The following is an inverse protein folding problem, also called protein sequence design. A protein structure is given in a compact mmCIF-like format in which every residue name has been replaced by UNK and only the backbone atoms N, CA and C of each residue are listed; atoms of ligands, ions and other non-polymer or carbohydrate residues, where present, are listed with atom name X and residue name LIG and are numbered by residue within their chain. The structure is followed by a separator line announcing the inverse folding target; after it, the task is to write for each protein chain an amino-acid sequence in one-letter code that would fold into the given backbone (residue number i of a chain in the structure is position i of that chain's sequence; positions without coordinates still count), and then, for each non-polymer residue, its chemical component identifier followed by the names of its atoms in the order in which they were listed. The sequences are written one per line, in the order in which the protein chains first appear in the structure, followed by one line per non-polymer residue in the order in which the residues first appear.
data_IF_749655872667
#
_entry.id   IF_749655872667
#
_cell.length_a   1.000
_cell.length_b   1.000
_cell.length_c   1.000
_cell.angle_alpha   90.00
_cell.angle_beta   90.00
_cell.angle_gamma   90.00
#
_symmetry.space_group_name_H-M   'P 1'
#
loop_
_entity.id
_entity.type
_entity.pdbx_description
1 polymer ?
#
# COMPACT_ATOMS: atom_id res chain seq x y z
N UNK A 1 -12.71 12.79 -3.35
CA UNK A 1 -12.16 12.35 -4.21
C UNK A 1 -12.61 11.28 -5.39
N UNK A 2 -12.16 11.29 -7.04
CA UNK A 2 -12.91 10.52 -7.79
C UNK A 2 -12.67 9.07 -7.92
N UNK A 3 -13.40 8.14 -8.03
CA UNK A 3 -13.32 6.67 -8.79
C UNK A 3 -13.02 6.78 -10.71
N UNK A 4 -11.99 5.86 -10.63
CA UNK A 4 -12.02 5.68 -12.20
C UNK A 4 -12.60 3.94 -12.17
N UNK A 5 -13.61 3.47 -13.21
CA UNK A 5 -14.06 2.48 -13.35
C UNK A 5 -13.57 2.14 -14.89
N UNK A 6 -13.03 0.58 -15.59
CA UNK A 6 -12.91 0.50 -16.93
C UNK A 6 -14.07 0.75 -17.50
N UNK A 7 -13.20 1.14 -18.59
CA UNK A 7 -14.13 1.34 -19.94
C UNK A 7 -13.67 0.25 -20.96
N UNK A 8 -14.05 -0.75 -20.44
CA UNK A 8 -14.60 -2.33 -21.49
C UNK A 8 -12.97 -2.02 -22.41
N UNK A 9 -13.50 -1.86 -23.59
CA UNK A 9 -13.12 -2.23 -24.84
C UNK A 9 -12.06 -0.92 -24.74
N UNK A 10 -12.46 -0.15 -24.75
CA UNK A 10 -11.29 1.22 -24.68
C UNK A 10 -9.80 1.37 -23.21
N UNK A 11 -10.93 0.70 -22.51
CA UNK A 11 -9.39 1.02 -21.28
C UNK A 11 -7.76 1.00 -21.71
N UNK A 12 -7.44 0.16 -22.91
CA UNK A 12 -6.42 0.33 -22.56
C UNK A 12 -5.17 1.67 -23.47
N UNK A 13 -6.25 2.50 -23.79
CA UNK A 13 -5.95 3.92 -24.27
C UNK A 13 -5.71 4.62 -23.00
N UNK A 14 -6.42 4.62 -21.62
CA UNK A 14 -6.17 4.80 -20.59
C UNK A 14 -5.15 4.02 -19.85
N UNK A 15 -4.88 3.26 -20.10
CA UNK A 15 -3.64 2.37 -19.45
C UNK A 15 -2.99 3.81 -19.10
N UNK A 16 -1.38 3.84 -17.59
CA UNK A 16 -0.84 4.56 -17.15
C UNK A 16 0.60 4.69 -18.46
N UNK A 17 0.87 3.66 -19.48
CA UNK A 17 1.96 3.41 -20.00
C UNK A 17 1.40 4.02 -21.32
N UNK A 18 0.47 4.02 -21.91
CA UNK A 18 0.21 4.72 -23.06
C UNK A 18 -0.44 6.15 -23.03
N UNK A 19 -0.67 6.25 -21.22
CA UNK A 19 -0.58 8.22 -21.26
C UNK A 19 0.59 8.86 -20.33
N UNK A 20 1.92 8.28 -21.11
CA UNK A 20 2.83 7.94 -20.61
C UNK A 20 3.10 8.91 -19.14
N UNK A 21 2.33 8.23 -18.54
CA UNK A 21 2.55 8.07 -17.27
C UNK A 21 3.68 7.65 -16.26
N UNK A 22 4.49 8.24 -16.04
CA UNK A 22 5.92 7.59 -15.25
C UNK A 22 5.77 7.63 -13.85
N UNK A 23 4.50 8.01 -12.98
CA UNK A 23 4.55 7.67 -11.55
C UNK A 23 3.74 5.95 -11.47
N UNK A 24 3.87 5.40 -10.38
CA UNK A 24 3.08 4.62 -10.01
C UNK A 24 1.58 5.08 -10.28
N UNK A 25 0.76 3.72 -11.12
CA UNK A 25 -0.17 4.33 -11.37
C UNK A 25 -1.16 3.82 -9.94
N UNK A 26 -2.13 4.04 -9.47
CA UNK A 26 -3.10 4.14 -8.27
C UNK A 26 -3.98 2.94 -8.68
N UNK A 27 -4.55 1.80 -8.06
CA UNK A 27 -5.03 0.90 -8.24
C UNK A 27 -6.29 1.19 -7.93
N UNK A 28 -7.38 0.66 -9.09
CA UNK A 28 -9.12 1.29 -8.86
C UNK A 28 -9.81 -0.21 -9.15
N UNK A 29 -10.85 0.18 -8.39
CA UNK A 29 -11.82 -1.04 -9.05
C UNK A 29 -12.30 -1.20 -9.91
N UNK A 30 -12.18 -2.45 -10.67
CA UNK A 30 -12.35 -2.28 -12.61
C UNK A 30 -14.21 -1.61 -12.43
N UNK A 31 -14.94 -2.53 -12.01
CA UNK A 31 -16.55 -2.65 -12.23
C UNK A 31 -16.90 -1.49 -10.76
N UNK A 32 -18.27 -1.21 -10.47
CA UNK A 32 -19.05 -0.74 -9.61
C UNK A 32 -19.61 -2.37 -8.91
N UNK A 33 -19.84 -2.07 -7.73
CA UNK A 33 -20.59 -3.57 -7.15
C UNK A 33 -22.09 -3.43 -7.43
N UNK A 34 -22.35 -4.47 -7.68
CA UNK A 34 -24.25 -4.62 -7.82
C UNK A 34 -24.78 -3.62 -6.87
N UNK A 35 -25.58 -2.74 -7.08
CA UNK A 35 -26.26 -1.95 -6.00
C UNK A 35 -27.57 -2.64 -6.21
N UNK A 36 -28.37 -3.73 -5.03
CA UNK A 36 -29.57 -4.28 -4.95
C UNK A 36 -30.91 -3.18 -4.22
N UNK A 37 -30.86 -1.85 -4.04
CA UNK A 37 -31.63 -1.09 -2.94
C UNK A 37 -31.35 -0.14 -3.67
N UNK A 38 -32.35 1.42 -3.12
CA UNK A 38 -32.77 2.72 -3.68
C UNK A 38 -31.64 3.41 -2.83
N UNK A 39 -31.86 4.73 -3.35
CA UNK A 39 -30.77 5.95 -3.25
C UNK A 39 -31.61 6.08 -2.04
N UNK A 40 -30.73 6.89 -0.89
CA UNK A 40 -31.41 7.91 0.10
C UNK A 40 -30.68 9.01 -0.30
N UNK A 41 -31.37 10.10 -0.01
CA UNK A 41 -31.01 11.44 0.43
C UNK A 41 -30.40 11.56 1.86
N UNK A 42 -29.06 11.93 1.83
CA UNK A 42 -27.72 12.18 2.82
C UNK A 42 -27.61 13.37 2.68
N UNK A 43 -28.34 14.50 2.00
CA UNK A 43 -27.49 16.03 1.98
C UNK A 43 -29.35 16.63 2.06
N UNK A 44 -28.76 17.82 2.19
CA UNK A 44 -30.33 18.87 2.39
C UNK A 44 -30.25 19.67 1.61
N UNK A 45 -30.95 20.63 0.83
CA UNK A 45 -31.30 21.11 -0.30
C UNK A 45 -30.26 22.14 -0.41
N UNK A 46 -29.58 22.80 0.77
CA UNK A 46 -28.64 23.65 0.76
C UNK A 46 -27.31 22.60 0.43
N UNK A 47 -26.81 21.39 0.53
CA UNK A 47 -25.98 20.37 -0.13
C UNK A 47 -24.91 20.80 1.47
N UNK A 48 -25.76 20.51 2.74
CA UNK A 48 -25.20 20.17 3.84
C UNK A 48 -25.63 18.56 4.27
N UNK A 49 -24.72 17.30 4.63
CA UNK A 49 -24.94 16.29 5.02
C UNK A 49 -25.78 16.30 6.24
N UNK A 50 -27.50 15.43 5.78
CA UNK A 50 -27.96 15.26 7.35
C UNK A 50 -27.83 14.96 8.79
N UNK A 51 -28.06 15.52 9.33
CA UNK A 51 -27.59 15.24 11.09
C UNK A 51 -27.68 13.49 11.07
N UNK A 52 -26.86 13.00 11.69
CA UNK A 52 -26.23 11.51 11.89
C UNK A 52 -25.74 10.74 10.30
N UNK A 53 -25.67 11.32 9.36
CA UNK A 53 -24.33 10.76 8.15
C UNK A 53 -23.09 10.60 8.80
N UNK A 54 -22.48 9.64 8.69
CA UNK A 54 -20.92 8.99 9.62
C UNK A 54 -20.24 10.43 7.76
N UNK A 55 -19.22 11.10 9.28
CA UNK A 55 -18.51 12.02 8.22
C UNK A 55 -17.10 12.01 8.85
N UNK A 56 -16.02 12.29 8.20
CA UNK A 56 -14.90 12.27 8.89
C UNK A 56 -14.57 13.63 9.81
N UNK A 57 -14.48 13.34 11.16
CA UNK A 57 -14.23 14.25 12.00
C UNK A 57 -13.20 15.09 11.59
N UNK A 58 -12.15 14.60 11.23
CA UNK A 58 -10.74 15.81 11.13
C UNK A 58 -10.78 16.34 9.66
N UNK A 59 -10.83 15.69 8.65
CA UNK A 59 -11.16 16.64 6.97
C UNK A 59 -12.55 15.78 6.21
N UNK A 60 -12.67 16.35 5.41
CA UNK A 60 -14.05 16.36 4.40
C UNK A 60 -13.25 15.28 2.98
N UNK A 61 -11.72 16.05 2.89
CA UNK A 61 -11.25 15.78 2.03
C UNK A 61 -10.30 14.05 2.18
N UNK A 62 -10.23 13.87 3.29
CA UNK A 62 -9.29 12.71 3.80
C UNK A 62 -8.17 13.34 4.45
N UNK A 63 -6.67 12.19 4.01
CA UNK A 63 -5.74 12.79 4.30
C UNK A 63 -4.85 13.78 3.56
N UNK A 64 -5.39 14.41 2.60
CA UNK A 64 -4.78 15.31 1.88
C UNK A 64 -4.65 16.93 3.21
N UNK A 65 -3.50 17.44 3.24
CA UNK A 65 -3.10 18.46 4.17
C UNK A 65 -2.93 19.78 2.97
N UNK A 66 -3.81 20.82 3.09
CA UNK A 66 -3.59 21.84 1.74
C UNK A 66 -2.06 22.47 2.63
N UNK A 67 -1.55 23.74 1.75
CA UNK A 67 -0.57 24.29 1.88
C UNK A 67 -0.95 25.03 3.38
N UNK A 68 -1.98 25.42 3.44
CA UNK A 68 -2.53 26.33 4.50
C UNK A 68 -2.63 25.45 5.71
N UNK A 69 -2.83 24.16 5.49
CA UNK A 69 -3.02 23.28 6.50
C UNK A 69 -1.73 22.53 6.94
N UNK A 70 -0.40 23.09 6.42
CA UNK A 70 0.74 21.90 6.82
C UNK A 70 1.05 22.85 7.78
N UNK A 71 1.96 21.79 9.11
CA UNK A 71 2.70 22.50 10.47
C UNK A 71 3.53 23.43 9.61
N UNK A 72 3.63 24.69 10.71
CA UNK A 72 4.50 25.67 10.93
C UNK A 72 6.29 25.10 10.94
N UNK A 73 6.44 23.85 10.74
CA UNK A 73 7.75 23.15 10.58
C UNK A 73 7.37 21.61 9.97
N UNK A 74 8.12 21.85 8.37
CA UNK A 74 7.91 20.41 8.31
C UNK A 74 9.39 19.55 8.98
N UNK A 75 8.55 18.36 9.55
CA UNK A 75 9.92 17.53 9.99
C UNK A 75 10.63 17.15 8.85
N UNK A 76 12.04 17.03 9.88
CA UNK A 76 13.48 16.60 9.00
C UNK A 76 13.06 15.20 7.86
N UNK A 77 13.75 14.91 7.01
CA UNK A 77 13.69 13.77 6.29
C UNK A 77 14.16 12.57 7.33
N UNK A 78 13.76 11.58 7.19
CA UNK A 78 14.28 10.53 7.98
C UNK A 78 15.15 9.29 7.36
N UNK A 79 16.23 9.21 7.11
CA UNK A 79 17.37 8.36 6.54
C UNK A 79 17.43 7.11 7.31
N UNK A 80 17.11 5.71 6.85
CA UNK A 80 17.60 4.48 7.34
C UNK A 80 19.02 3.62 7.06
N UNK A 81 19.80 3.44 7.03
CA UNK A 81 21.07 2.90 6.73
C UNK A 81 20.50 1.24 6.59
N UNK A 82 19.79 0.74 7.40
CA UNK A 82 19.74 -0.85 7.40
C UNK A 82 20.02 -1.68 6.59
N UNK A 83 19.27 -1.27 4.92
CA UNK A 83 19.58 -2.07 4.07
C UNK A 83 20.29 -2.04 3.43
N UNK A 84 21.50 -0.89 3.49
CA UNK A 84 22.70 -0.63 2.53
C UNK A 84 24.06 -1.71 3.04
N UNK A 85 24.50 -1.74 2.27
CA UNK A 85 26.04 -2.16 2.22
C UNK A 85 26.56 -1.03 2.99
N UNK A 86 27.94 -1.44 3.37
CA UNK A 86 28.79 -0.03 4.05
C UNK A 86 29.42 0.62 3.22
N UNK A 87 29.66 0.59 1.94
CA UNK A 87 29.92 1.51 0.92
C UNK A 87 28.85 2.00 0.55
N UNK A 88 27.82 1.69 0.27
CA UNK A 88 26.71 2.25 -0.07
C UNK A 88 26.29 3.29 1.24
N UNK A 89 26.43 2.79 2.37
CA UNK A 89 26.14 3.84 3.21
C UNK A 89 26.71 4.72 3.48
N UNK A 90 28.30 5.04 3.24
CA UNK A 90 29.52 5.70 3.03
C UNK A 90 29.37 6.76 2.15
N UNK A 91 28.89 5.95 0.93
CA UNK A 91 29.00 6.94 -0.27
C UNK A 91 27.39 8.08 0.32
N UNK A 92 26.70 7.23 0.74
CA UNK A 92 25.42 8.34 0.84
C UNK A 92 25.99 8.96 1.96
N UNK A 93 26.44 9.01 3.04
CA UNK A 93 26.91 10.07 3.91
C UNK A 93 27.35 10.95 3.84
N UNK A 94 28.16 10.31 2.73
CA UNK A 94 29.41 11.43 2.76
C UNK A 94 28.83 12.31 1.30
N UNK A 95 27.80 12.51 0.48
CA UNK A 95 27.35 12.95 -0.51
C UNK A 95 26.11 13.66 0.26
N UNK A 96 25.27 13.40 1.37
CA UNK A 96 24.89 14.50 1.98
C UNK A 96 25.70 15.46 2.94
N UNK A 97 26.67 15.19 3.41
CA UNK A 97 27.53 16.30 4.08
C UNK A 97 28.49 16.90 2.96
N UNK A 98 28.59 16.31 1.80
CA UNK A 98 29.42 17.52 0.67
C UNK A 98 28.84 18.19 -0.09
N UNK A 99 27.13 18.18 -0.09
CA UNK A 99 26.52 18.86 -1.16
C UNK A 99 26.21 20.03 -0.66
N UNK A 100 26.81 21.03 -1.14
CA UNK A 100 26.44 22.29 -0.96
C UNK A 100 25.30 22.65 -1.19
N UNK A 101 24.98 22.44 -2.71
CA UNK A 101 23.59 22.87 -2.96
C UNK A 101 21.90 22.64 -1.80
N UNK A 102 22.58 21.01 -1.69
CA UNK A 102 21.21 20.58 -0.67
C UNK A 102 21.56 21.68 1.21
N UNK A 103 23.15 21.93 1.22
CA UNK A 103 23.40 22.03 2.53
C UNK A 103 22.74 23.68 2.70
N UNK A 104 22.81 24.51 1.46
CA UNK A 104 22.18 26.04 1.23
C UNK A 104 21.00 25.92 0.73
N UNK A 105 20.20 25.04 0.22
CA UNK A 105 18.67 24.95 0.27
C UNK A 105 18.71 25.87 1.03
N UNK A 106 17.41 26.71 1.02
CA UNK A 106 16.27 27.30 2.23
C UNK A 106 15.66 26.66 3.32
N UNK A 107 15.58 25.61 3.29
CA UNK A 107 15.06 24.91 4.50
C UNK A 107 16.52 23.63 4.81
N UNK A 108 18.11 23.81 4.33
CA UNK A 108 18.42 22.89 4.56
C UNK A 108 18.69 21.34 4.72
N UNK A 109 18.89 20.62 3.63
CA UNK A 109 18.82 19.27 4.29
C UNK A 109 19.95 18.15 5.19
N UNK A 110 18.75 18.30 5.99
CA UNK A 110 19.08 17.56 7.58
C UNK A 110 18.54 16.49 7.95
N UNK A 111 18.67 15.00 7.20
CA UNK A 111 18.15 13.94 7.58
C UNK A 111 18.13 13.44 8.91
N UNK A 112 17.69 12.87 9.28
CA UNK A 112 17.87 12.47 10.75
C UNK A 112 18.47 10.94 10.13
N UNK A 113 19.43 10.68 10.30
CA UNK A 113 20.16 9.34 9.82
C UNK A 113 19.98 8.56 11.00
N UNK A 114 19.19 7.00 10.71
CA UNK A 114 19.21 6.30 11.51
C UNK A 114 19.70 4.50 11.60
N UNK A 115 19.72 3.75 12.14
CA UNK A 115 20.20 2.10 12.06
C UNK A 115 21.86 2.32 11.72
N UNK A 116 21.83 0.90 11.09
CA UNK A 116 23.49 0.13 10.84
C UNK A 116 23.61 -0.57 9.32
N UNK A 117 24.51 -0.45 8.68
CA UNK A 117 25.16 -0.99 7.60
C UNK A 117 24.60 -1.70 7.97
N UNK A 118 24.40 -3.18 6.67
CA UNK A 118 24.93 -4.48 7.02
C UNK A 118 26.29 -4.80 6.69
N UNK A 119 26.74 -5.71 7.87
CA UNK A 119 28.06 -5.75 7.96
C UNK A 119 28.48 -7.22 7.27
N UNK A 120 27.66 -7.91 6.48
CA UNK A 120 27.93 -8.91 5.84
C UNK A 120 28.09 -8.79 4.45
N UNK A 121 29.65 -8.69 4.06
CA UNK A 121 30.16 -9.10 3.11
C UNK A 121 29.83 -10.81 2.68
N UNK A 122 29.00 -11.08 2.33
CA UNK A 122 29.37 -12.88 1.41
C UNK A 122 29.91 -12.50 0.61
N UNK A 123 31.78 -13.54 1.06
CA UNK A 123 32.60 -13.60 -0.45
C UNK A 123 32.05 -13.57 -1.63
N UNK A 124 32.36 -12.86 -2.56
CA UNK A 124 32.32 -13.02 -4.06
C UNK A 124 32.20 -14.60 -3.77
N UNK A 125 31.27 -14.63 -4.91
CA UNK A 125 31.45 -16.41 -5.18
C UNK A 125 31.78 -16.86 -6.66
N UNK A 126 33.40 -16.98 -5.76
CA UNK A 126 34.26 -17.75 -6.87
C UNK A 126 33.49 -18.21 -8.12
N UNK A 127 33.06 -17.61 -9.57
CA UNK A 127 33.19 -19.04 -10.29
C UNK A 127 33.44 -18.75 -11.44
N UNK A 128 34.72 -20.01 -11.00
CA UNK A 128 35.77 -19.97 -11.79
C UNK A 128 36.04 -21.48 -11.10
N UNK A 129 35.17 -22.50 -11.43
CA UNK A 129 35.51 -23.63 -11.83
C UNK A 129 34.14 -23.99 -13.11
N UNK A 130 34.80 -23.89 -14.22
CA UNK A 130 35.58 -25.08 -14.93
C UNK A 130 35.05 -26.64 -14.94
N UNK A 131 33.79 -27.10 -15.12
CA UNK A 131 33.02 -27.90 -16.03
C UNK A 131 33.12 -28.28 -17.12
N UNK A 132 33.97 -28.75 -18.08
CA UNK A 132 33.96 -28.55 -19.46
C UNK A 132 32.69 -29.44 -19.88
N UNK A 133 32.04 -28.72 -21.05
CA UNK A 133 31.23 -28.84 -21.77
C UNK A 133 31.53 -29.98 -22.61
N UNK A 134 30.32 -31.59 -22.71
CA UNK A 134 30.56 -32.39 -23.48
C UNK A 134 29.95 -31.83 -24.71
N UNK A 135 29.99 -32.12 -25.59
CA UNK A 135 29.64 -31.91 -27.14
C UNK A 135 28.08 -32.04 -27.53
N UNK A 136 27.74 -31.22 -28.12
CA UNK A 136 25.96 -31.20 -28.65
C UNK A 136 25.57 -32.31 -29.29
N UNK A 137 24.49 -33.86 -29.26
CA UNK A 137 24.07 -34.15 -29.48
C UNK A 137 22.88 -34.27 -30.00
N UNK A 138 22.36 -33.94 -31.43
CA UNK A 138 21.31 -33.35 -32.02
C UNK A 138 20.17 -34.76 -32.13
N UNK A 139 18.79 -34.34 -31.30
CA UNK A 139 17.53 -35.41 -31.40
C UNK A 139 16.61 -33.88 -31.06
N UNK A 140 15.80 -34.03 -32.18
CA UNK A 140 14.73 -33.06 -32.76
C UNK A 140 13.12 -33.88 -31.88
N UNK A 141 12.95 -32.94 -31.00
CA UNK A 141 10.89 -33.30 -31.61
C UNK A 141 10.44 -32.08 -31.11
N UNK A 142 9.50 -31.72 -32.18
CA UNK A 142 8.58 -29.90 -31.81
C UNK A 142 7.56 -30.51 -31.00
N UNK A 143 7.11 -28.94 -30.58
CA UNK A 143 6.15 -28.43 -30.29
C UNK A 143 5.27 -28.72 -29.82
N UNK A 144 3.68 -27.70 -29.20
CA UNK A 144 3.80 -26.02 -29.60
C UNK A 144 2.68 -26.23 -27.82
N UNK A 145 2.91 -24.48 -27.11
CA UNK A 145 1.55 -23.96 -27.08
C UNK A 145 0.39 -24.42 -26.66
N UNK A 146 1.11 -23.61 -24.89
CA UNK A 146 -0.22 -23.98 -23.97
C UNK A 146 -1.31 -22.99 -23.71
N UNK A 147 -2.08 -23.36 -24.83
CA UNK A 147 -3.65 -22.82 -24.73
C UNK A 147 -4.77 -23.11 -23.62
N UNK A 148 -5.31 -22.10 -23.08
CA UNK A 148 -6.89 -22.35 -22.50
C UNK A 148 -7.01 -23.60 -20.57
N UNK A 149 -7.17 -22.99 -20.10
CA UNK A 149 -7.82 -23.78 -19.38
C UNK A 149 -9.09 -23.31 -19.04
N UNK A 150 -10.17 -24.03 -19.14
CA UNK A 150 -11.81 -24.17 -19.03
C UNK A 150 -12.02 -25.60 -18.06
N UNK A 151 -12.72 -25.85 -17.26
CA UNK A 151 -13.62 -27.15 -16.73
C UNK A 151 -13.92 -26.42 -15.13
N UNK A 152 -15.01 -25.76 -15.13
CA UNK A 152 -16.00 -27.02 -15.54
C UNK A 152 -16.56 -27.90 -14.18
N UNK A 153 -17.36 -27.66 -13.12
CA UNK A 153 -18.18 -28.77 -12.49
C UNK A 153 -17.13 -29.11 -11.14
N UNK A 154 -17.77 -29.16 -9.79
CA UNK A 154 -18.97 -29.29 -9.36
C UNK A 154 -19.29 -30.15 -7.71
N UNK A 155 -20.29 -29.71 -7.98
CA UNK A 155 -20.74 -30.30 -6.41
C UNK A 155 -20.19 -29.80 -4.52
N UNK A 156 -21.18 -28.99 -3.91
CA UNK A 156 -22.14 -29.47 -3.11
C UNK A 156 -20.99 -29.88 -1.80
N UNK A 157 -21.61 -28.71 -0.68
CA UNK A 157 -21.86 -29.58 0.75
C UNK A 157 -21.78 -28.27 1.76
N UNK A 158 -23.07 -28.41 2.69
CA UNK A 158 -24.36 -28.44 3.30
C UNK A 158 -23.71 -28.56 4.69
N UNK A 159 -23.84 -27.28 5.21
CA UNK A 159 -24.61 -27.20 6.85
C UNK A 159 -23.29 -27.06 7.75
N UNK A 160 -23.81 -26.43 8.43
CA UNK A 160 -23.12 -26.52 10.05
C UNK A 160 -23.78 -25.61 11.00
N UNK A 161 -24.48 -25.32 11.46
CA UNK A 161 -24.96 -24.62 12.88
C UNK A 161 -24.35 -24.76 13.86
N UNK A 162 -24.46 -23.92 14.49
CA UNK A 162 -23.69 -23.96 15.95
C UNK A 162 -24.16 -23.08 16.74
N UNK A 163 -25.28 -22.96 17.74
CA UNK A 163 -26.28 -22.08 18.72
C UNK A 163 -25.08 -22.64 20.08
N UNK A 164 -24.59 -21.10 20.61
CA UNK A 164 -24.17 -20.77 21.97
C UNK A 164 -24.83 -20.11 22.76
N UNK A 165 -25.61 -19.94 23.63
CA UNK A 165 -26.09 -18.89 24.69
C UNK A 165 -24.69 -19.71 26.00
N UNK A 166 -24.23 -18.70 26.65
CA UNK A 166 -23.78 -18.35 27.70
C UNK A 166 -23.32 -16.74 28.00
N UNK A 167 -23.25 -16.29 29.37
CA UNK A 167 -23.89 -16.85 30.91
C UNK A 167 -24.34 -15.30 31.07
N UNK A 168 -24.94 -15.33 31.89
CA UNK A 168 -25.05 -13.99 33.01
C UNK A 168 -23.82 -14.03 34.30
N UNK A 169 -24.17 -12.55 34.42
CA UNK A 169 -23.47 -12.59 36.49
C UNK A 169 -24.14 -10.85 36.40
N UNK A 170 -24.99 -11.73 37.61
CA UNK A 170 -25.41 -10.07 38.41
C UNK A 170 -24.21 -10.09 39.86
N UNK A 171 -24.14 -9.08 39.69
CA UNK A 171 -23.69 -8.98 41.40
C UNK A 171 -23.97 -6.91 41.45
N UNK A 172 -24.43 -6.35 42.08
CA UNK A 172 -23.95 -6.66 43.64
C UNK A 172 -23.48 -5.23 44.31
N UNK A 173 -25.28 -5.06 45.57
CA UNK A 173 -25.05 -3.60 46.14
C UNK A 173 -23.56 -3.15 47.10
N UNK A 174 -24.10 -1.94 47.15
CA UNK A 174 -23.33 -1.41 48.67
C UNK A 174 -23.94 0.22 47.91
N UNK A 175 -25.11 0.81 48.52
CA UNK A 175 -25.08 1.05 50.29
C UNK A 175 -24.10 2.47 50.38
N UNK A 176 -24.75 3.30 51.23
CA UNK A 176 -23.93 4.26 52.09
C UNK A 176 -24.12 5.94 51.59
N UNK A 177 -25.03 6.69 51.50
CA UNK A 177 -25.59 7.36 52.90
C UNK A 177 -24.62 8.75 53.11
N UNK A 178 -25.81 9.60 53.17
CA UNK A 178 -25.38 11.08 53.81
C UNK A 178 -24.40 12.37 53.17
N UNK A 179 -25.02 13.11 52.83
CA UNK A 179 -24.96 14.63 53.66
C UNK A 179 -23.52 15.65 53.65
N UNK A 180 -24.12 16.82 52.51
CA UNK A 180 -23.95 18.10 52.94
C UNK A 180 -25.11 18.73 52.56
#
# INVERSE_FOLDING_TARGET
MATHYSANQYQSAFTPKQLHCWSIPKDFKQHPSTHDDYTQFIANERGHLLAGVPRSQKNPWGTFLGTWDLPTKIPPSKLSLTSRSAEASKRLTNWIQNSEELLHACNGLQPQISGKASGKTDPPRDSSQGQQDPPVEESNKQTPLYRGRSKAESNRSSHRSVSSEKGGITAGDKVLQAQS
#
